data_IF_631102590556
#
_entry.id   IF_631102590556
#
_cell.length_a   1.000
_cell.length_b   1.000
_cell.length_c   1.000
_cell.angle_alpha   90.00
_cell.angle_beta   90.00
_cell.angle_gamma   90.00
#
_symmetry.space_group_name_H-M   'P 1'
#
loop_
_entity.id
_entity.type
_entity.pdbx_description
1 polymer ?
#
# COMPACT_ATOMS: atom_id res chain seq x y z
N UNK A 1 -27.02 -30.38 -3.69
CA UNK A 1 -27.75 -29.49 -3.59
C UNK A 1 -27.53 -28.14 -4.08
N UNK A 2 -27.91 -27.88 -5.41
CA UNK A 2 -27.73 -26.77 -6.06
C UNK A 2 -28.75 -25.55 -5.29
N UNK A 3 -28.31 -24.60 -4.63
CA UNK A 3 -29.41 -22.98 -4.61
C UNK A 3 -29.80 -22.56 -5.75
N UNK A 4 -30.46 -21.83 -5.97
CA UNK A 4 -31.49 -21.43 -7.28
C UNK A 4 -30.62 -19.65 -6.85
N UNK A 5 -29.56 -19.46 -7.78
CA UNK A 5 -29.50 -18.01 -7.98
C UNK A 5 -29.52 -17.53 -9.46
N UNK A 6 -31.01 -16.33 -9.41
CA UNK A 6 -31.72 -15.69 -10.23
C UNK A 6 -32.58 -15.45 -10.77
N UNK A 7 -33.94 -15.09 -10.32
CA UNK A 7 -35.04 -15.08 -10.64
C UNK A 7 -35.51 -13.45 -10.13
N UNK A 8 -34.57 -12.50 -10.05
CA UNK A 8 -35.36 -10.43 -9.97
C UNK A 8 -34.36 -9.89 -11.08
N UNK A 9 -34.18 -10.00 -12.21
CA UNK A 9 -34.05 -9.20 -12.87
C UNK A 9 -34.52 -9.17 -14.31
N UNK A 10 -36.08 -9.42 -14.51
CA UNK A 10 -36.65 -8.82 -15.60
C UNK A 10 -38.17 -8.57 -15.31
N UNK A 11 -38.15 -7.58 -14.50
CA UNK A 11 -39.49 -6.46 -14.63
C UNK A 11 -39.45 -5.77 -14.29
N UNK A 12 -38.54 -4.38 -14.96
CA UNK A 12 -38.96 -3.18 -15.14
C UNK A 12 -38.75 -2.75 -16.32
N UNK A 13 -39.03 -3.32 -17.74
CA UNK A 13 -38.97 -2.81 -19.40
C UNK A 13 -40.07 -2.14 -19.61
N UNK A 14 -41.18 -1.58 -18.73
CA UNK A 14 -42.21 -0.97 -18.94
C UNK A 14 -41.64 0.60 -19.49
N UNK A 15 -41.43 0.43 -21.26
CA UNK A 15 -41.48 1.72 -21.54
C UNK A 15 -42.22 2.84 -21.34
N UNK A 16 -41.61 3.77 -20.12
CA UNK A 16 -42.19 4.90 -19.72
C UNK A 16 -42.84 5.82 -20.78
N UNK A 17 -43.63 6.19 -20.83
CA UNK A 17 -43.94 7.04 -21.35
C UNK A 17 -43.79 8.25 -21.89
N UNK A 18 -43.36 8.15 -23.03
CA UNK A 18 -42.36 10.01 -23.55
C UNK A 18 -43.01 11.10 -23.44
N UNK A 19 -42.30 11.90 -22.70
CA UNK A 19 -42.37 13.29 -22.84
C UNK A 19 -43.24 14.34 -23.93
N UNK A 20 -44.00 14.40 -23.87
CA UNK A 20 -44.46 16.06 -25.21
C UNK A 20 -43.06 16.44 -25.08
N UNK A 21 -42.80 17.36 -25.88
CA UNK A 21 -41.77 17.60 -26.67
C UNK A 21 -42.07 19.31 -26.19
N UNK A 22 -42.11 19.75 -25.36
CA UNK A 22 -42.35 21.15 -25.14
C UNK A 22 -41.40 22.49 -25.54
N UNK A 23 -42.04 23.75 -26.72
CA UNK A 23 -41.28 24.64 -27.03
C UNK A 23 -41.05 25.88 -26.12
N UNK A 24 -39.69 26.42 -26.53
CA UNK A 24 -39.91 27.61 -25.70
C UNK A 24 -40.59 28.51 -26.68
N UNK A 25 -41.12 29.53 -25.47
CA UNK A 25 -41.68 31.01 -26.29
C UNK A 25 -40.85 31.67 -27.09
N UNK A 26 -41.46 32.06 -28.37
CA UNK A 26 -40.64 32.75 -29.04
C UNK A 26 -39.79 34.24 -28.56
N UNK A 27 -40.85 34.86 -27.58
CA UNK A 27 -39.81 35.97 -27.06
C UNK A 27 -38.78 34.94 -26.54
N UNK A 28 -38.93 34.51 -25.16
CA UNK A 28 -37.80 33.45 -24.53
C UNK A 28 -37.22 33.19 -25.55
N UNK A 29 -37.40 32.61 -26.41
CA UNK A 29 -36.29 31.29 -27.67
C UNK A 29 -35.48 32.59 -27.83
N UNK A 30 -35.73 33.46 -28.65
CA UNK A 30 -35.05 34.61 -29.38
C UNK A 30 -33.89 35.34 -28.38
N UNK A 31 -34.32 35.60 -27.13
CA UNK A 31 -33.47 36.02 -26.07
C UNK A 31 -32.09 35.18 -25.50
N UNK A 32 -32.39 33.76 -25.48
CA UNK A 32 -31.83 32.11 -25.38
C UNK A 32 -30.96 31.86 -26.40
N UNK A 33 -31.83 32.27 -27.48
CA UNK A 33 -30.63 32.27 -28.94
C UNK A 33 -29.43 32.85 -29.14
N UNK A 34 -29.81 34.43 -28.49
CA UNK A 34 -28.53 35.80 -28.17
C UNK A 34 -27.33 34.92 -27.45
N UNK A 35 -28.31 34.64 -25.93
CA UNK A 35 -26.94 34.04 -24.81
C UNK A 35 -26.35 33.21 -25.33
N UNK A 36 -26.63 31.90 -26.06
CA UNK A 36 -26.20 31.33 -26.82
C UNK A 36 -25.15 31.40 -27.60
N UNK A 37 -25.14 32.33 -28.52
CA UNK A 37 -23.89 32.75 -29.63
C UNK A 37 -23.16 33.57 -28.64
N UNK A 38 -23.27 34.58 -27.54
CA UNK A 38 -22.60 34.85 -27.14
C UNK A 38 -21.36 33.91 -25.53
N UNK A 39 -22.20 32.84 -25.57
CA UNK A 39 -21.59 31.62 -24.81
C UNK A 39 -20.74 30.84 -26.04
N UNK A 40 -21.19 30.78 -26.90
CA UNK A 40 -20.27 30.37 -28.08
C UNK A 40 -19.06 30.84 -28.35
N UNK A 41 -19.16 32.06 -28.41
CA UNK A 41 -17.85 33.19 -28.58
C UNK A 41 -17.52 33.09 -27.31
N UNK A 42 -17.41 32.46 -25.87
CA UNK A 42 -16.98 32.06 -24.29
C UNK A 42 -17.02 33.83 -23.95
N UNK A 43 -18.05 34.49 -24.43
CA UNK A 43 -18.44 35.62 -23.52
C UNK A 43 -19.54 34.87 -22.36
N UNK A 44 -18.90 34.34 -21.41
CA UNK A 44 -20.20 33.17 -20.58
C UNK A 44 -20.58 35.10 -19.53
N UNK A 45 -20.14 36.07 -18.99
CA UNK A 45 -20.42 37.38 -18.18
C UNK A 45 -22.15 37.74 -19.28
N UNK A 46 -21.42 37.96 -20.38
CA UNK A 46 -22.98 38.52 -21.77
C UNK A 46 -23.84 37.93 -21.72
N UNK A 47 -23.60 36.32 -22.13
CA UNK A 47 -24.72 35.34 -21.84
C UNK A 47 -25.49 35.23 -21.06
N UNK A 48 -25.03 35.39 -19.45
CA UNK A 48 -25.43 35.41 -18.24
C UNK A 48 -26.45 36.63 -18.05
N UNK A 49 -25.70 37.75 -17.98
CA UNK A 49 -26.51 38.86 -18.49
C UNK A 49 -27.86 38.75 -19.08
N UNK A 50 -27.82 38.27 -20.54
CA UNK A 50 -28.86 38.45 -21.18
C UNK A 50 -29.80 37.60 -20.60
N UNK A 51 -29.38 35.87 -19.61
CA UNK A 51 -30.53 34.93 -19.22
C UNK A 51 -31.26 36.00 -18.09
N UNK A 52 -30.29 36.20 -17.31
CA UNK A 52 -30.86 36.92 -15.87
C UNK A 52 -31.72 37.96 -16.49
N UNK A 53 -32.34 38.59 -17.23
CA UNK A 53 -32.88 39.90 -18.17
C UNK A 53 -34.26 38.70 -18.84
N UNK A 54 -34.19 37.90 -18.48
CA UNK A 54 -35.63 37.08 -18.64
C UNK A 54 -36.48 37.38 -18.07
N UNK A 55 -37.43 38.06 -18.16
CA UNK A 55 -38.84 37.60 -17.51
C UNK A 55 -39.96 36.49 -18.28
N UNK A 56 -39.94 34.95 -17.71
CA UNK A 56 -40.46 33.77 -18.01
C UNK A 56 -41.89 33.89 -17.61
N UNK A 57 -43.22 34.44 -17.90
CA UNK A 57 -44.21 33.99 -17.13
C UNK A 57 -45.05 32.22 -17.75
N UNK A 58 -44.26 31.83 -18.46
CA UNK A 58 -44.61 30.51 -18.53
C UNK A 58 -43.36 29.33 -18.09
N UNK A 59 -44.41 28.19 -16.58
CA UNK A 59 -43.38 27.46 -15.81
C UNK A 59 -42.47 26.62 -16.66
N UNK A 60 -42.59 26.39 -17.91
CA UNK A 60 -41.61 25.78 -18.86
C UNK A 60 -40.36 26.45 -19.27
N UNK A 61 -40.97 28.20 -20.15
CA UNK A 61 -40.14 29.01 -20.25
C UNK A 61 -39.16 29.15 -18.74
N UNK A 62 -39.46 29.11 -17.75
CA UNK A 62 -38.87 29.57 -16.57
C UNK A 62 -38.01 28.59 -16.91
N UNK A 63 -37.97 27.40 -15.91
CA UNK A 63 -37.33 25.97 -16.30
C UNK A 63 -36.26 26.00 -17.35
N UNK A 64 -36.81 26.25 -18.69
CA UNK A 64 -35.61 26.11 -19.42
C UNK A 64 -34.49 27.51 -19.08
N UNK A 65 -34.91 28.16 -19.09
CA UNK A 65 -34.24 29.60 -18.58
C UNK A 65 -33.10 29.34 -17.47
N UNK A 66 -33.80 28.72 -16.16
CA UNK A 66 -32.91 28.64 -15.20
C UNK A 66 -31.76 27.30 -15.11
N UNK A 67 -32.12 26.30 -16.46
CA UNK A 67 -31.14 25.58 -16.27
C UNK A 67 -30.03 26.27 -16.89
N UNK A 68 -30.24 27.13 -18.41
CA UNK A 68 -29.20 27.74 -18.57
C UNK A 68 -28.37 28.69 -18.24
N UNK A 69 -29.34 29.25 -16.98
CA UNK A 69 -28.26 29.75 -16.31
C UNK A 69 -27.67 29.17 -15.20
N UNK A 70 -27.71 28.05 -14.87
CA UNK A 70 -26.87 27.20 -14.06
C UNK A 70 -25.46 26.85 -15.07
N UNK A 71 -26.09 26.26 -15.94
CA UNK A 71 -25.01 25.92 -16.77
C UNK A 71 -23.60 27.06 -16.56
N UNK A 72 -24.39 28.13 -17.02
CA UNK A 72 -23.22 29.23 -17.54
C UNK A 72 -22.54 29.83 -15.75
N UNK A 73 -23.43 29.44 -14.66
CA UNK A 73 -22.56 29.46 -13.03
C UNK A 73 -21.89 28.21 -13.24
N UNK A 74 -22.09 26.83 -13.43
CA UNK A 74 -21.54 25.82 -13.39
C UNK A 74 -19.73 26.33 -14.33
N UNK A 75 -20.06 26.41 -15.89
CA UNK A 75 -18.75 26.84 -16.15
C UNK A 75 -17.82 28.18 -15.77
N UNK A 76 -18.22 29.02 -15.19
CA UNK A 76 -17.30 30.08 -14.34
C UNK A 76 -16.56 29.30 -13.53
N UNK A 77 -17.06 28.64 -12.51
CA UNK A 77 -16.46 27.97 -11.60
C UNK A 77 -16.40 28.41 -10.19
N UNK A 78 -16.54 29.37 -10.50
CA UNK A 78 -16.26 29.94 -8.79
C UNK A 78 -17.91 30.61 -8.08
N UNK A 79 -19.25 30.23 -8.84
CA UNK A 79 -20.41 30.00 -8.46
C UNK A 79 -21.29 29.17 -8.80
N UNK A 80 -20.79 27.71 -7.98
CA UNK A 80 -21.49 26.42 -7.51
C UNK A 80 -22.95 26.28 -7.04
N UNK A 81 -23.09 27.33 -5.66
CA UNK A 81 -23.81 27.44 -5.12
C UNK A 81 -25.17 28.35 -6.00
N UNK A 82 -24.67 29.24 -6.54
CA UNK A 82 -26.19 29.62 -7.81
C UNK A 82 -26.42 28.78 -9.21
N UNK A 83 -25.34 28.01 -9.25
CA UNK A 83 -25.77 26.88 -10.42
C UNK A 83 -26.52 26.12 -9.58
N UNK A 84 -26.32 25.38 -8.17
CA UNK A 84 -27.21 24.24 -7.62
C UNK A 84 -28.77 24.84 -7.33
N UNK A 85 -28.78 26.61 -6.89
CA UNK A 85 -30.35 26.80 -6.54
C UNK A 85 -30.93 27.28 -8.22
N UNK A 86 -30.36 27.30 -9.23
CA UNK A 86 -30.97 27.77 -10.27
C UNK A 86 -31.06 25.79 -11.07
N UNK A 87 -30.54 24.78 -10.59
CA UNK A 87 -30.86 23.59 -11.13
C UNK A 87 -31.56 23.05 -10.21
N UNK A 88 -32.01 22.94 -8.88
CA UNK A 88 -33.03 23.11 -8.18
C UNK A 88 -34.28 23.48 -8.58
N UNK A 89 -34.36 25.37 -8.62
CA UNK A 89 -35.10 25.89 -9.51
C UNK A 89 -35.82 24.89 -10.68
N UNK A 90 -35.39 24.59 -11.50
CA UNK A 90 -34.77 24.28 -13.23
C UNK A 90 -35.56 22.84 -13.02
N UNK A 91 -35.15 21.90 -11.88
CA UNK A 91 -35.71 20.43 -12.21
C UNK A 91 -37.31 20.26 -11.39
N UNK A 92 -37.20 20.61 -10.39
CA UNK A 92 -38.57 20.96 -9.35
C UNK A 92 -40.37 21.03 -10.31
N UNK A 93 -40.45 21.61 -11.11
CA UNK A 93 -41.60 21.28 -11.36
C UNK A 93 -41.86 20.34 -12.59
N UNK A 94 -40.90 19.47 -13.01
CA UNK A 94 -40.53 18.24 -13.63
C UNK A 94 -41.15 18.49 -14.86
N UNK A 95 -40.98 19.64 -15.68
CA UNK A 95 -41.58 19.31 -16.93
C UNK A 95 -40.75 20.24 -18.21
N UNK A 96 -39.30 20.13 -18.10
CA UNK A 96 -38.63 20.38 -19.00
C UNK A 96 -38.31 18.39 -19.75
N UNK A 97 -37.97 19.12 -21.45
CA UNK A 97 -37.65 17.89 -22.43
C UNK A 97 -37.11 16.97 -21.56
N UNK A 98 -37.18 15.74 -21.84
CA UNK A 98 -36.67 14.40 -21.50
C UNK A 98 -35.36 14.47 -21.04
N UNK A 99 -34.28 15.15 -22.22
CA UNK A 99 -33.05 15.26 -22.60
C UNK A 99 -32.59 16.09 -21.20
N UNK A 100 -33.08 17.75 -21.12
CA UNK A 100 -32.82 19.03 -20.79
C UNK A 100 -32.97 18.29 -18.91
N UNK A 101 -33.95 17.25 -18.93
CA UNK A 101 -34.37 16.99 -17.06
C UNK A 101 -33.03 16.02 -16.94
N UNK A 102 -32.96 14.95 -17.67
CA UNK A 102 -31.83 14.37 -17.12
C UNK A 102 -30.75 14.89 -17.23
N UNK A 103 -30.14 15.75 -17.78
CA UNK A 103 -29.19 16.63 -17.79
C UNK A 103 -28.83 17.77 -16.61
N UNK A 104 -30.37 17.94 -16.39
CA UNK A 104 -30.21 19.08 -15.41
C UNK A 104 -30.16 18.72 -13.95
N UNK A 105 -30.32 16.96 -13.71
CA UNK A 105 -30.29 16.04 -12.44
C UNK A 105 -29.00 15.76 -12.45
N UNK A 106 -28.18 15.47 -13.27
CA UNK A 106 -26.90 14.61 -13.37
C UNK A 106 -26.12 15.59 -12.69
N UNK A 107 -25.67 17.01 -13.33
CA UNK A 107 -25.08 18.46 -13.29
C UNK A 107 -25.56 18.60 -11.91
N UNK A 108 -26.80 18.98 -11.43
CA UNK A 108 -27.33 18.89 -9.88
C UNK A 108 -26.05 18.11 -8.70
N UNK A 109 -26.27 16.89 -9.48
CA UNK A 109 -25.78 15.52 -8.74
C UNK A 109 -23.71 16.18 -8.77
N UNK A 110 -23.66 16.45 -9.67
CA UNK A 110 -22.14 16.36 -9.75
C UNK A 110 -21.30 17.93 -9.23
N UNK A 111 -22.23 18.95 -9.37
CA UNK A 111 -21.70 19.74 -8.48
C UNK A 111 -22.24 19.82 -6.92
N UNK A 112 -23.38 19.10 -6.31
CA UNK A 112 -23.34 18.97 -5.30
C UNK A 112 -22.21 17.67 -4.74
N UNK A 113 -21.58 16.95 -5.58
CA UNK A 113 -20.58 15.82 -5.44
C UNK A 113 -19.53 17.16 -5.15
N UNK A 114 -19.00 18.18 -5.96
CA UNK A 114 -18.14 18.92 -5.79
C UNK A 114 -18.27 20.21 -4.56
N UNK A 115 -19.35 20.57 -4.23
CA UNK A 115 -19.93 21.11 -3.36
C UNK A 115 -19.96 20.51 -1.64
N UNK A 116 -19.36 19.06 -1.95
CA UNK A 116 -19.37 18.27 -0.81
C UNK A 116 -20.88 17.62 0.02
N UNK A 117 -22.08 18.44 -0.84
CA UNK A 117 -23.17 18.18 -0.38
C UNK A 117 -23.59 16.12 -1.26
N UNK A 118 -22.86 15.09 -0.40
CA UNK A 118 -22.52 14.12 -0.42
C UNK A 118 -24.23 13.51 -0.47
N UNK A 119 -25.04 14.02 0.44
CA UNK A 119 -26.57 13.33 0.22
C UNK A 119 -26.96 13.91 -0.52
N UNK A 120 -27.16 14.69 -1.13
CA UNK A 120 -28.27 15.39 -1.87
C UNK A 120 -27.62 14.79 -2.80
N UNK A 121 -26.28 14.72 -3.93
CA UNK A 121 -25.93 14.55 -4.46
C UNK A 121 -26.07 12.57 -4.90
N UNK A 122 -26.17 11.79 -3.80
CA UNK A 122 -27.12 10.70 -3.97
C UNK A 122 -28.14 10.49 -4.68
N UNK A 123 -28.73 11.81 -3.47
CA UNK A 123 -30.56 11.40 -4.21
C UNK A 123 -30.53 11.60 -5.48
N UNK A 124 -29.85 12.92 -5.99
CA UNK A 124 -30.07 13.38 -7.35
C UNK A 124 -29.30 12.55 -8.39
N UNK A 125 -28.34 11.63 -7.81
CA UNK A 125 -27.87 10.40 -9.39
C UNK A 125 -28.79 9.50 -8.93
N UNK A 126 -29.68 9.02 -7.88
CA UNK A 126 -30.77 7.80 -7.96
C UNK A 126 -31.81 8.55 -8.63
N UNK A 127 -32.39 9.98 -8.63
CA UNK A 127 -33.22 10.48 -9.19
C UNK A 127 -32.82 10.62 -10.91
N UNK A 128 -31.93 10.76 -11.37
CA UNK A 128 -31.31 10.67 -12.61
C UNK A 128 -31.60 9.63 -13.18
N UNK A 129 -30.91 8.43 -12.47
CA UNK A 129 -30.77 6.72 -12.90
C UNK A 129 -32.54 6.41 -13.24
N UNK A 130 -33.50 6.73 -12.45
CA UNK A 130 -35.00 6.22 -11.99
C UNK A 130 -35.37 7.03 -13.41
N UNK A 131 -35.27 8.12 -13.72
CA UNK A 131 -35.66 9.54 -14.64
C UNK A 131 -35.24 8.48 -16.01
N UNK A 132 -33.99 8.52 -16.44
CA UNK A 132 -33.27 8.53 -17.49
C UNK A 132 -33.87 6.57 -17.81
N UNK A 133 -33.70 5.89 -17.28
CA UNK A 133 -33.45 4.55 -17.09
C UNK A 133 -32.17 3.96 -17.52
N UNK A 134 -30.66 4.91 -17.18
CA UNK A 134 -29.38 5.04 -17.39
C UNK A 134 -28.87 4.50 -16.36
N UNK A 135 -28.05 4.12 -16.40
CA UNK A 135 -26.58 3.68 -15.45
C UNK A 135 -25.24 3.46 -16.18
N UNK A 136 -24.61 3.96 -15.64
CA UNK A 136 -23.51 3.99 -16.14
C UNK A 136 -22.10 3.83 -15.13
N UNK A 137 -20.94 3.05 -15.35
CA UNK A 137 -19.63 3.39 -15.01
C UNK A 137 -19.61 4.15 -14.05
N UNK A 138 -19.46 5.44 -14.56
CA UNK A 138 -18.79 6.64 -14.11
C UNK A 138 -19.88 7.31 -12.77
N UNK A 139 -20.90 7.21 -13.14
CA UNK A 139 -22.37 7.70 -11.94
C UNK A 139 -22.03 6.38 -11.17
N UNK A 140 -22.33 5.38 -11.06
CA UNK A 140 -21.95 4.39 -10.22
C UNK A 140 -20.40 4.51 -9.56
N UNK A 141 -19.61 4.78 -9.68
CA UNK A 141 -18.53 5.35 -9.43
C UNK A 141 -18.63 6.59 -8.25
N UNK A 142 -19.09 7.57 -8.62
CA UNK A 142 -18.97 8.74 -8.00
C UNK A 142 -20.05 8.70 -6.91
N UNK A 143 -21.68 7.70 -7.09
CA UNK A 143 -22.30 7.16 -5.49
C UNK A 143 -21.15 6.31 -4.26
N UNK A 144 -20.22 5.20 -5.18
CA UNK A 144 -19.85 4.84 -4.26
C UNK A 144 -18.80 5.98 -3.33
N UNK A 145 -17.78 7.06 -4.46
CA UNK A 145 -17.12 7.57 -3.73
C UNK A 145 -17.95 8.68 -2.64
N UNK A 146 -19.29 9.61 -3.19
CA UNK A 146 -19.77 9.88 -2.31
C UNK A 146 -20.31 9.11 -1.14
N UNK A 147 -20.69 7.73 -0.67
CA UNK A 147 -20.39 6.98 0.53
C UNK A 147 -19.54 6.95 1.32
N UNK A 148 -18.14 7.17 0.02
CA UNK A 148 -16.81 6.81 1.20
C UNK A 148 -16.43 8.21 1.92
N UNK A 149 -17.33 9.30 1.45
CA UNK A 149 -16.66 10.63 1.57
C UNK A 149 -17.55 10.66 2.85
N UNK A 150 -18.83 10.40 3.28
CA UNK A 150 -19.72 9.90 4.19
C UNK A 150 -19.72 8.93 5.10
N UNK A 151 -18.42 7.97 5.35
CA UNK A 151 -17.63 7.74 5.67
C UNK A 151 -19.19 5.86 5.95
N UNK A 152 -19.91 5.94 4.81
CA UNK A 152 -20.84 4.43 5.01
C UNK A 152 -19.91 3.53 4.46
N UNK A 153 -19.01 3.24 4.75
CA UNK A 153 -17.91 1.87 4.35
C UNK A 153 -18.47 1.03 3.35
N UNK A 154 -19.82 0.27 4.17
CA UNK A 154 -20.66 -1.22 3.65
C UNK A 154 -21.65 -1.11 2.19
N UNK A 155 -21.92 0.85 2.45
CA UNK A 155 -22.87 0.87 1.64
C UNK A 155 -21.76 1.05 0.19
N UNK A 156 -20.59 1.35 -0.38
CA UNK A 156 -19.75 1.35 -1.16
C UNK A 156 -19.41 0.38 -1.84
N UNK A 157 -20.15 -1.25 -1.44
CA UNK A 157 -19.11 -2.21 -1.84
C UNK A 157 -20.83 -2.43 -3.39
N UNK A 158 -22.20 -2.38 -3.39
CA UNK A 158 -23.25 -2.15 -4.23
C UNK A 158 -22.88 -1.64 -5.28
N UNK A 159 -22.44 -0.14 -4.64
CA UNK A 159 -22.03 0.72 -6.12
C UNK A 159 -21.04 0.68 -6.82
N UNK A 160 -19.80 -0.06 -6.18
CA UNK A 160 -18.64 -0.26 -6.63
C UNK A 160 -18.64 -1.12 -8.09
N UNK A 161 -19.70 -2.44 -7.58
CA UNK A 161 -19.64 -3.67 -8.27
C UNK A 161 -20.27 -3.63 -9.13
N UNK A 162 -21.53 -2.57 -8.99
CA UNK A 162 -22.33 -1.95 -10.42
C UNK A 162 -21.88 -1.20 -11.43
N UNK A 163 -20.52 -0.42 -11.12
CA UNK A 163 -19.50 0.14 -11.63
C UNK A 163 -18.86 -0.64 -12.35
N UNK A 164 -18.14 -1.76 -12.15
CA UNK A 164 -17.06 -2.68 -12.57
C UNK A 164 -18.28 -3.09 -13.48
N UNK A 165 -19.29 -4.27 -13.24
CA UNK A 165 -20.11 -4.70 -14.11
C UNK A 165 -20.37 -3.40 -15.27
N UNK A 166 -20.76 -2.24 -15.23
CA UNK A 166 -21.28 -1.46 -16.19
C UNK A 166 -20.17 -0.79 -16.66
N UNK A 167 -18.83 -1.10 -16.60
CA UNK A 167 -17.60 -0.72 -17.47
C UNK A 167 -17.08 -2.11 -18.81
N UNK A 168 -17.51 -2.77 -17.84
CA UNK A 168 -17.79 -4.43 -18.35
C UNK A 168 -15.72 -4.36 -19.01
N UNK A 169 -15.89 -4.69 -20.59
CA UNK A 169 -14.14 -5.04 -20.86
C UNK A 169 -13.20 -4.06 -21.17
N UNK A 170 -14.19 -2.61 -21.04
CA UNK A 170 -13.18 -1.14 -20.46
C UNK A 170 -12.49 -0.87 -19.36
N UNK A 171 -13.11 -2.23 -18.20
CA UNK A 171 -12.36 -1.88 -16.68
C UNK A 171 -11.73 -0.55 -16.39
N UNK A 172 -11.95 -0.39 -15.30
CA UNK A 172 -11.65 1.17 -15.02
C UNK A 172 -11.81 0.58 -13.07
N UNK A 173 -9.58 1.26 -13.17
CA UNK A 173 -9.86 0.93 -11.57
C UNK A 173 -9.98 1.40 -10.70
N UNK A 174 -10.92 2.69 -10.72
CA UNK A 174 -11.41 3.52 -9.44
C UNK A 174 -12.30 2.36 -8.39
N UNK A 175 -13.06 1.67 -8.88
CA UNK A 175 -14.22 1.16 -8.26
C UNK A 175 -13.66 0.17 -7.68
N UNK A 176 -12.55 -0.75 -7.94
CA UNK A 176 -11.53 -1.78 -7.29
C UNK A 176 -10.86 -0.98 -6.09
N UNK A 177 -10.53 0.23 -6.04
CA UNK A 177 -9.84 1.05 -5.45
C UNK A 177 -10.57 1.31 -4.61
N UNK A 178 -11.83 1.64 -4.95
CA UNK A 178 -13.05 1.75 -3.60
C UNK A 178 -13.59 0.31 -2.63
N UNK A 179 -13.26 -0.23 -3.49
CA UNK A 179 -13.99 -1.82 -2.67
C UNK A 179 -12.70 -2.10 -1.83
N UNK A 180 -11.17 -2.58 -2.36
CA UNK A 180 -10.19 -2.18 -1.55
C UNK A 180 -10.39 -1.36 -0.31
N UNK A 181 -10.06 -0.10 -0.52
CA UNK A 181 -10.30 0.88 0.87
C UNK A 181 -11.46 0.29 1.97
N UNK A 182 -12.83 -0.16 0.99
CA UNK A 182 -13.82 -0.50 1.99
C UNK A 182 -13.92 -1.22 2.80
N UNK A 183 -12.76 -2.38 2.24
CA UNK A 183 -12.58 -3.62 3.04
C UNK A 183 -11.38 -3.68 4.36
N UNK A 184 -10.53 -2.72 3.62
CA UNK A 184 -9.78 -2.42 4.28
C UNK A 184 -9.57 -1.86 6.05
N UNK A 185 -10.73 -0.24 5.53
CA UNK A 185 -11.24 -0.08 6.69
C UNK A 185 -11.69 -0.45 7.20
N UNK A 186 -12.94 -1.38 6.69
CA UNK A 186 -13.83 -2.13 7.69
C UNK A 186 -13.22 -3.71 8.20
N UNK A 187 -11.68 -3.78 8.12
CA UNK A 187 -10.96 -4.55 8.61
C UNK A 187 -11.14 -5.88 8.48
N UNK A 188 -11.45 -5.79 6.52
CA UNK A 188 -12.43 -7.13 5.84
C UNK A 188 -11.33 -7.80 4.75
N UNK A 189 -10.23 -8.00 5.89
CA UNK A 189 -9.28 -7.98 4.53
C UNK A 189 -8.52 -9.38 3.66
N UNK A 190 -10.01 -10.17 3.74
CA UNK A 190 -9.76 -11.84 3.18
C UNK A 190 -10.79 -11.16 2.18
N UNK A 191 -12.01 -10.34 2.25
CA UNK A 191 -12.65 -9.91 1.24
C UNK A 191 -11.64 -8.98 0.15
N UNK A 192 -10.68 -7.87 0.57
CA UNK A 192 -9.86 -7.05 0.37
C UNK A 192 -9.12 -8.27 -0.89
N UNK A 193 -8.36 -9.29 0.08
CA UNK A 193 -7.27 -9.90 -0.82
C UNK A 193 -8.05 -10.89 -2.25
N UNK A 194 -9.80 -11.34 -1.56
CA UNK A 194 -10.23 -11.89 -3.19
C UNK A 194 -10.36 -10.76 -4.17
N UNK A 195 -10.31 -9.40 -3.81
CA UNK A 195 -10.51 -8.27 -5.10
C UNK A 195 -9.69 -8.16 -5.46
N UNK A 196 -8.13 -8.46 -4.85
CA UNK A 196 -7.00 -8.15 -5.03
C UNK A 196 -6.18 -9.05 -6.32
N UNK A 197 -6.90 -10.37 -6.06
CA UNK A 197 -6.41 -11.55 -6.88
C UNK A 197 -6.95 -11.34 -7.69
N UNK A 198 -8.66 -10.42 -8.12
CA UNK A 198 -9.27 -10.30 -9.27
C UNK A 198 -8.42 -9.47 -10.05
N UNK A 199 -8.22 -8.44 -9.46
CA UNK A 199 -7.48 -7.24 -10.12
C UNK A 199 -6.16 -7.12 -10.72
N UNK A 200 -5.32 -7.92 -9.82
CA UNK A 200 -3.83 -8.60 -10.35
C UNK A 200 -4.10 -9.57 -11.93
N UNK A 201 -5.14 -9.80 -12.19
CA UNK A 201 -5.92 -10.75 -13.40
C UNK A 201 -6.02 -9.68 -14.86
N UNK A 202 -6.60 -8.93 -14.13
CA UNK A 202 -7.22 -7.33 -15.14
C UNK A 202 -6.28 -6.48 -15.35
N UNK A 203 -5.12 -6.06 -14.69
CA UNK A 203 -4.28 -5.25 -14.47
C UNK A 203 -3.23 -5.68 -14.23
N UNK A 204 -2.13 -6.85 -15.00
CA UNK A 204 -0.68 -7.54 -14.60
C UNK A 204 0.01 -6.44 -14.58
N UNK A 205 0.23 -5.50 -15.19
CA UNK A 205 1.24 -4.79 -15.28
C UNK A 205 1.39 -3.12 -14.32
N UNK A 206 0.53 -3.38 -13.15
CA UNK A 206 0.15 -2.57 -12.11
C UNK A 206 1.10 -3.25 -10.78
N UNK A 207 2.09 -2.44 -10.86
CA UNK A 207 3.04 -2.83 -9.80
C UNK A 207 2.34 -2.60 -8.11
N UNK A 208 1.60 -1.84 -8.49
CA UNK A 208 0.33 -1.24 -7.53
C UNK A 208 -0.58 -2.28 -6.43
N UNK A 209 -0.54 -3.63 -7.15
CA UNK A 209 -2.11 -4.12 -7.12
C UNK A 209 -0.89 -5.83 -6.83
N UNK A 210 0.25 -5.33 -7.46
CA UNK A 210 1.13 -6.53 -6.84
C UNK A 210 1.65 -6.24 -5.20
N UNK A 211 2.23 -5.74 -5.34
CA UNK A 211 2.73 -5.19 -3.80
C UNK A 211 1.39 -4.92 -2.49
N UNK A 212 0.06 -4.51 -2.93
CA UNK A 212 -0.58 -4.19 -2.23
C UNK A 212 -1.01 -5.55 -1.83
N UNK A 213 -1.55 -6.74 -2.48
CA UNK A 213 -1.53 -8.09 -2.98
C UNK A 213 -0.55 -9.09 -1.62
N UNK A 214 0.17 -8.90 -1.87
CA UNK A 214 1.76 -9.69 -1.27
C UNK A 214 1.46 -8.81 0.53
N UNK A 215 0.88 -7.72 0.34
CA UNK A 215 0.99 -6.77 2.03
C UNK A 215 -0.44 -7.39 2.57
N UNK A 216 -1.60 -7.15 1.88
CA UNK A 216 -2.68 -7.84 2.60
C UNK A 216 -2.84 -9.46 2.71
N UNK A 217 -2.07 -10.32 2.09
CA UNK A 217 -1.66 -11.97 2.59
C UNK A 217 -1.09 -11.98 3.62
N UNK A 218 -0.45 -11.01 4.01
CA UNK A 218 0.44 -10.74 5.24
C UNK A 218 -0.85 -10.49 6.28
N UNK A 219 -1.57 -9.30 5.96
CA UNK A 219 -2.54 -8.96 6.90
C UNK A 219 -3.71 -9.96 7.53
N UNK A 220 -3.71 -11.23 6.94
CA UNK A 220 -4.66 -12.24 6.37
C UNK A 220 -3.65 -13.49 7.26
N UNK A 221 -2.21 -13.32 7.37
CA UNK A 221 -1.27 -14.12 7.79
C UNK A 221 -0.80 -15.42 6.76
N UNK A 222 -1.45 -15.20 5.80
CA UNK A 222 -0.91 -16.05 4.30
C UNK A 222 0.09 -15.87 4.29
N UNK A 223 1.45 -16.14 4.96
CA UNK A 223 3.16 -16.09 4.58
C UNK A 223 3.01 -16.77 3.65
N UNK A 224 2.79 -17.74 2.73
CA UNK A 224 3.05 -18.68 1.85
C UNK A 224 2.54 -17.65 0.47
N UNK A 225 1.46 -17.37 0.20
CA UNK A 225 0.98 -16.36 -0.87
C UNK A 225 1.94 -15.49 -0.63
N UNK A 226 1.68 -14.74 0.74
CA UNK A 226 2.62 -13.35 0.16
C UNK A 226 4.37 -13.28 0.32
N UNK A 227 4.44 -14.68 -0.26
CA UNK A 227 6.05 -14.74 -0.26
C UNK A 227 5.97 -14.90 -1.98
N UNK A 228 5.37 -15.87 -2.48
CA UNK A 228 5.13 -16.49 -3.30
C UNK A 228 4.97 -14.87 -4.54
N UNK A 229 3.65 -14.31 -4.28
CA UNK A 229 3.17 -12.97 -4.66
C UNK A 229 4.11 -11.95 -4.82
N UNK A 230 5.20 -11.81 -3.60
CA UNK A 230 6.11 -10.72 -3.80
C UNK A 230 7.29 -10.95 -4.37
N UNK A 231 7.68 -12.45 -4.48
CA UNK A 231 8.72 -13.12 -5.49
C UNK A 231 8.57 -12.86 -6.69
N UNK A 232 7.65 -13.09 -7.27
CA UNK A 232 6.98 -12.75 -8.54
C UNK A 232 7.23 -11.61 -8.86
N UNK A 233 6.51 -10.37 -7.97
CA UNK A 233 6.46 -8.98 -8.10
C UNK A 233 7.87 -8.85 -8.10
N UNK A 234 9.06 -8.68 -7.26
CA UNK A 234 10.14 -9.05 -7.80
C UNK A 234 11.04 -9.02 -8.71
N UNK A 235 10.68 -10.36 -9.11
CA UNK A 235 11.14 -10.82 -10.58
C UNK A 235 10.92 -10.12 -11.97
N UNK A 236 9.63 -9.43 -11.65
CA UNK A 236 8.48 -8.57 -12.66
C UNK A 236 9.22 -7.08 -12.52
N UNK A 237 10.23 -6.96 -11.48
CA UNK A 237 10.99 -5.25 -11.27
C UNK A 237 10.01 -4.33 -10.46
N UNK A 238 8.76 -4.82 -10.26
CA UNK A 238 7.86 -4.20 -9.31
C UNK A 238 8.15 -3.54 -7.94
N UNK A 239 8.83 -3.87 -7.15
CA UNK A 239 9.15 -3.95 -5.71
C UNK A 239 10.94 -2.55 -5.97
N UNK A 240 9.97 -1.51 -5.59
CA UNK A 240 11.14 -0.14 -6.03
C UNK A 240 11.69 0.71 -4.58
N UNK A 241 10.71 0.30 -3.58
CA UNK A 241 11.36 0.79 -2.21
C UNK A 241 11.63 -0.34 -1.56
N UNK A 242 12.73 0.40 -0.49
CA UNK A 242 13.24 -0.28 0.64
C UNK A 242 12.62 -1.11 1.28
N UNK A 243 11.37 -1.08 1.86
CA UNK A 243 10.29 -1.97 2.50
C UNK A 243 9.88 -3.22 2.33
N UNK A 244 9.46 -2.75 0.79
CA UNK A 244 9.27 -3.87 0.13
C UNK A 244 10.46 -5.36 0.33
N UNK A 245 11.39 -4.85 -0.26
CA UNK A 245 12.39 -5.44 -0.51
C UNK A 245 12.75 -6.65 0.92
N UNK A 246 12.83 -4.68 1.92
CA UNK A 246 13.03 -5.54 3.45
C UNK A 246 12.07 -6.40 3.80
N UNK A 247 10.42 -6.69 3.52
CA UNK A 247 9.44 -7.38 3.65
C UNK A 247 9.58 -8.91 3.15
N UNK A 248 10.23 -8.36 1.44
CA UNK A 248 10.57 -10.25 0.79
C UNK A 248 11.71 -10.57 1.59
N UNK A 249 12.98 -10.24 1.95
CA UNK A 249 13.95 -10.97 2.99
C UNK A 249 13.45 -11.35 4.03
N UNK A 250 12.69 -10.71 4.57
CA UNK A 250 11.68 -11.10 5.96
C UNK A 250 11.21 -12.60 5.79
N UNK A 251 10.75 -12.78 4.89
CA UNK A 251 9.70 -13.54 4.16
C UNK A 251 10.38 -14.66 3.94
N UNK A 252 11.60 -14.98 3.12
CA UNK A 252 12.73 -15.63 2.63
C UNK A 252 12.99 -16.27 3.89
N UNK A 253 13.81 -15.48 5.17
CA UNK A 253 14.14 -15.80 6.13
C UNK A 253 13.19 -16.65 6.89
N UNK A 254 12.00 -16.27 7.26
CA UNK A 254 10.58 -17.11 7.61
C UNK A 254 10.54 -18.35 7.32
N UNK A 255 10.85 -18.75 6.44
CA UNK A 255 10.21 -19.74 4.69
C UNK A 255 11.30 -20.49 5.04
N UNK A 256 12.23 -20.60 5.77
CA UNK A 256 13.92 -21.10 5.76
C UNK A 256 14.60 -21.35 4.51
N UNK A 257 14.44 -19.60 3.62
CA UNK A 257 15.10 -19.94 2.87
C UNK A 257 16.14 -18.53 2.57
N UNK A 258 17.16 -18.78 3.91
CA UNK A 258 17.87 -17.67 4.33
C UNK A 258 18.85 -16.94 3.36
N UNK A 259 19.60 -18.06 2.04
CA UNK A 259 20.51 -17.57 1.09
C UNK A 259 19.74 -16.73 0.02
N UNK A 260 18.60 -16.85 -0.46
CA UNK A 260 17.77 -15.94 -0.93
C UNK A 260 17.60 -14.13 0.25
N UNK A 261 17.31 -14.64 1.07
CA UNK A 261 17.13 -13.24 1.51
C UNK A 261 18.57 -12.63 2.00
N UNK A 262 19.34 -13.40 2.18
CA UNK A 262 20.69 -12.92 2.10
C UNK A 262 21.18 -12.12 0.87
N UNK A 263 21.11 -12.77 -0.70
CA UNK A 263 21.49 -12.60 -1.53
C UNK A 263 20.53 -11.13 -1.77
N UNK A 264 19.47 -10.96 -1.50
CA UNK A 264 18.25 -10.00 -1.95
C UNK A 264 19.04 -8.86 -1.12
N UNK A 265 19.21 -8.47 0.09
CA UNK A 265 19.46 -7.71 0.84
C UNK A 265 20.76 -7.45 0.27
N UNK A 266 21.64 -8.04 0.53
CA UNK A 266 23.43 -7.94 -0.71
C UNK A 266 23.02 -6.90 -1.51
N UNK A 267 22.33 -7.69 -2.58
CA UNK A 267 22.11 -7.04 -3.97
C UNK A 267 21.82 -5.51 -3.59
N UNK A 268 20.77 -5.28 -3.05
CA UNK A 268 19.87 -4.23 -2.37
C UNK A 268 20.57 -3.16 -1.38
N UNK A 269 21.25 -3.80 -0.56
CA UNK A 269 22.44 -2.78 0.13
C UNK A 269 23.49 -1.79 -0.60
N UNK A 270 23.98 -3.09 -1.60
CA UNK A 270 25.23 -2.36 -2.07
C UNK A 270 24.57 -1.46 -3.75
N UNK A 271 23.38 -1.95 -3.99
CA UNK A 271 23.04 -1.04 -5.00
C UNK A 271 22.35 0.49 -4.46
N UNK A 272 22.32 0.85 -3.03
CA UNK A 272 21.90 1.98 -2.39
C UNK A 272 20.24 2.06 -1.95
N UNK A 273 19.36 0.72 -2.94
CA UNK A 273 17.88 1.23 -2.60
C UNK A 273 17.90 0.32 -1.15
N UNK A 274 18.29 -0.49 -0.56
CA UNK A 274 18.46 -0.32 1.02
C UNK A 274 19.39 0.22 1.31
N UNK A 275 19.39 1.15 2.61
CA UNK A 275 20.36 1.87 3.25
C UNK A 275 20.94 0.68 3.77
N UNK A 276 22.76 1.56 4.22
CA UNK A 276 23.48 0.49 4.59
C UNK A 276 24.24 0.73 5.56
N UNK A 277 23.03 0.55 6.80
CA UNK A 277 23.10 1.30 8.44
C UNK A 277 23.20 -0.13 9.00
N UNK A 278 23.63 -0.30 10.50
CA UNK A 278 23.71 -1.26 11.01
C UNK A 278 22.49 -2.36 11.44
N UNK A 279 21.36 -1.89 11.56
CA UNK A 279 20.20 -2.77 11.26
C UNK A 279 19.76 -3.72 10.05
N UNK A 280 20.03 -3.18 8.59
CA UNK A 280 20.20 -3.83 7.67
C UNK A 280 21.48 -4.68 7.60
N UNK A 281 22.29 -4.20 7.92
CA UNK A 281 23.94 -5.03 7.65
C UNK A 281 23.85 -6.18 8.95
N UNK A 282 22.69 -5.80 10.07
CA UNK A 282 22.37 -7.07 11.10
C UNK A 282 21.64 -8.20 10.23
N UNK A 283 20.68 -8.00 9.61
CA UNK A 283 19.72 -8.66 8.96
C UNK A 283 20.37 -9.48 7.92
N UNK A 284 21.49 -8.82 7.13
CA UNK A 284 21.93 -9.31 5.86
C UNK A 284 22.93 -10.01 6.57
N UNK A 285 23.66 -9.85 7.57
CA UNK A 285 24.47 -11.11 8.33
C UNK A 285 23.64 -11.94 9.30
N UNK A 286 22.91 -12.30 9.47
CA UNK A 286 21.74 -12.92 9.93
C UNK A 286 21.76 -13.65 9.07
N UNK A 287 21.18 -13.38 8.07
CA UNK A 287 20.90 -14.43 6.84
C UNK A 287 22.16 -15.23 6.14
N UNK A 288 22.79 -14.38 6.33
CA UNK A 288 24.28 -15.02 5.65
C UNK A 288 24.40 -16.23 6.79
N UNK A 289 24.67 -16.17 8.03
CA UNK A 289 24.49 -16.85 9.34
C UNK A 289 23.69 -18.28 8.88
N UNK A 290 22.60 -18.00 9.00
CA UNK A 290 21.04 -19.06 8.70
C UNK A 290 21.65 -19.50 7.59
N UNK A 291 22.17 -18.93 6.43
CA UNK A 291 22.18 -20.03 5.55
C UNK A 291 23.33 -20.73 5.21
N UNK A 292 24.54 -20.62 6.37
CA UNK A 292 25.65 -21.54 6.75
C UNK A 292 27.05 -20.71 5.73
N UNK A 293 26.63 -19.50 5.42
CA UNK A 293 28.27 -18.59 4.67
C UNK A 293 28.58 -17.82 6.37
N UNK A 294 29.25 -18.89 7.22
CA UNK A 294 29.60 -18.36 8.49
C UNK A 294 30.95 -17.45 8.36
N UNK A 295 31.70 -16.97 7.41
CA UNK A 295 32.68 -15.60 6.73
C UNK A 295 31.85 -15.00 5.80
N UNK A 296 30.86 -14.58 5.54
CA UNK A 296 30.15 -13.25 5.02
C UNK A 296 30.02 -12.79 6.40
N UNK A 297 28.56 -13.92 6.81
CA UNK A 297 28.40 -13.27 8.36
C UNK A 297 29.25 -12.59 9.56
N UNK A 298 30.74 -13.27 9.28
CA UNK A 298 31.45 -12.33 9.69
C UNK A 298 31.94 -10.99 9.51
N UNK A 299 32.34 -10.95 8.25
CA UNK A 299 32.17 -9.48 7.40
C UNK A 299 31.46 -8.98 7.93
N UNK A 300 30.53 -8.82 7.46
CA UNK A 300 28.82 -8.08 7.77
C UNK A 300 29.39 -7.51 9.26
N UNK A 301 29.27 -8.42 10.07
CA UNK A 301 29.64 -8.14 11.90
C UNK A 301 30.49 -7.14 12.24
N UNK A 302 32.00 -7.68 11.04
CA UNK A 302 32.93 -6.80 11.33
C UNK A 302 32.64 -5.33 10.93
N UNK A 303 31.53 -4.85 9.85
CA UNK A 303 31.54 -3.97 9.36
C UNK A 303 30.78 -2.85 10.53
N UNK A 304 29.78 -3.70 10.65
CA UNK A 304 28.83 -3.80 12.12
C UNK A 304 29.57 -2.70 13.29
N UNK A 305 30.22 -3.67 13.75
CA UNK A 305 31.70 -3.58 14.41
C UNK A 305 32.16 -2.07 14.29
N UNK A 306 32.71 -1.68 13.18
CA UNK A 306 33.72 -0.15 12.77
C UNK A 306 32.99 0.51 13.07
N UNK A 307 31.43 0.39 12.33
CA UNK A 307 30.62 1.52 12.21
C UNK A 307 30.08 2.10 13.59
N UNK A 308 30.14 0.86 14.39
CA UNK A 308 29.11 1.21 15.68
C UNK A 308 30.06 1.61 16.51
N UNK A 309 30.97 1.41 16.98
CA UNK A 309 32.15 0.86 18.14
C UNK A 309 31.91 0.35 19.42
N UNK A 310 30.47 -0.91 19.30
CA UNK A 310 30.00 -1.68 20.19
C UNK A 310 30.72 -2.72 20.51
N UNK A 311 30.77 -2.94 21.64
CA UNK A 311 31.46 -4.45 22.03
C UNK A 311 30.74 -5.54 21.54
N UNK A 312 29.26 -5.68 21.53
CA UNK A 312 28.15 -6.48 21.05
C UNK A 312 28.53 -6.88 19.83
N UNK A 313 28.84 -6.20 18.78
CA UNK A 313 29.00 -6.27 17.99
C UNK A 313 30.21 -7.10 17.42
N UNK A 314 32.04 -6.56 17.94
CA UNK A 314 32.73 -7.31 18.07
C UNK A 314 32.92 -8.57 18.72
N UNK A 315 31.95 -8.56 19.62
CA UNK A 315 31.51 -10.03 20.38
C UNK A 315 31.06 -11.08 19.51
N UNK A 316 30.20 -10.73 18.36
CA UNK A 316 29.58 -11.87 17.58
C UNK A 316 30.18 -11.61 16.43
N UNK A 317 31.22 -10.80 16.03
CA UNK A 317 31.91 -10.88 14.81
C UNK A 317 32.98 -12.23 14.82
N UNK A 318 33.97 -11.98 16.57
CA UNK A 318 34.94 -12.54 16.78
C UNK A 318 34.26 -14.36 17.39
N UNK A 319 32.85 -14.52 17.47
CA UNK A 319 32.13 -15.83 17.44
C UNK A 319 32.21 -16.30 15.91
N UNK A 320 31.72 -15.64 15.05
CA UNK A 320 31.21 -16.31 13.86
C UNK A 320 32.81 -16.53 12.91
N UNK A 321 34.12 -15.37 13.76
CA UNK A 321 35.41 -16.04 13.03
C UNK A 321 35.76 -17.18 14.14
N UNK A 322 35.47 -17.58 15.04
CA UNK A 322 36.25 -18.44 15.59
C UNK A 322 35.22 -20.05 15.28
N UNK A 323 34.12 -19.95 14.87
CA UNK A 323 33.53 -20.80 14.14
C UNK A 323 33.54 -21.36 12.28
N UNK A 324 34.11 -20.13 12.10
CA UNK A 324 34.52 -20.07 10.64
C UNK A 324 35.84 -20.75 10.64
N UNK A 325 37.08 -21.46 11.85
CA UNK A 325 37.91 -21.11 12.09
C UNK A 325 39.23 -20.13 11.70
N UNK A 326 38.70 -18.77 11.46
CA UNK A 326 39.64 -17.91 11.61
C UNK A 326 39.98 -17.57 12.81
N UNK A 327 41.07 -18.52 13.92
CA UNK A 327 40.97 -18.08 14.99
C UNK A 327 41.91 -16.50 15.07
N UNK A 328 43.39 -16.36 14.28
CA UNK A 328 44.08 -15.14 14.51
C UNK A 328 43.33 -13.93 14.77
N UNK A 329 41.81 -13.88 13.47
CA UNK A 329 40.79 -12.55 13.71
C UNK A 329 39.99 -12.87 14.51
N UNK A 330 39.41 -13.72 14.93
CA UNK A 330 38.96 -13.99 16.08
C UNK A 330 39.05 -13.76 17.67
N UNK A 331 41.03 -13.84 18.52
CA UNK A 331 41.16 -13.45 18.98
C UNK A 331 41.16 -11.41 19.56
N UNK A 332 41.44 -11.31 18.14
CA UNK A 332 41.98 -9.75 18.25
C UNK A 332 39.72 -9.08 18.20
N UNK A 333 39.45 -9.56 17.51
CA UNK A 333 37.71 -9.37 17.58
C UNK A 333 37.21 -9.31 18.72
N UNK A 334 37.69 -10.32 19.64
CA UNK A 334 37.23 -10.62 20.99
C UNK A 334 37.75 -9.76 21.72
N UNK A 335 39.08 -9.34 21.78
CA UNK A 335 39.93 -8.60 22.85
C UNK A 335 39.61 -7.45 22.51
N UNK A 336 38.75 -6.79 21.63
CA UNK A 336 38.64 -5.88 20.88
C UNK A 336 37.04 -5.41 21.94
N UNK A 337 36.39 -6.41 22.07
CA UNK A 337 35.16 -6.67 22.67
C UNK A 337 35.10 -6.80 23.92
N UNK A 338 36.52 -6.84 24.83
CA UNK A 338 36.83 -6.72 26.20
C UNK A 338 37.35 -5.77 26.17
N UNK A 339 37.79 -5.20 25.41
CA UNK A 339 38.44 -3.48 25.98
C UNK A 339 37.11 -2.80 25.83
N UNK A 340 36.64 -2.86 25.41
CA UNK A 340 34.79 -2.38 25.24
C UNK A 340 33.94 -2.27 26.09
N UNK A 341 34.56 -3.26 27.19
CA UNK A 341 33.39 -4.27 27.73
C UNK A 341 32.27 -4.33 28.10
N UNK A 342 32.34 -6.00 28.16
CA UNK A 342 30.79 -6.37 28.14
C UNK A 342 30.51 -7.20 29.12
N UNK A 343 29.42 -7.93 29.54
CA UNK A 343 28.68 -8.29 30.66
C UNK A 343 29.38 -9.99 30.31
N UNK A 344 29.39 -10.65 29.96
CA UNK A 344 29.92 -11.82 29.65
C UNK A 344 31.44 -12.28 29.28
N UNK A 345 32.45 -11.71 30.06
CA UNK A 345 33.71 -11.54 29.44
C UNK A 345 34.04 -13.19 29.95
N UNK A 346 33.78 -13.84 30.82
CA UNK A 346 34.73 -15.38 30.92
C UNK A 346 33.94 -15.97 29.89
N UNK A 347 32.80 -16.51 28.41
CA UNK A 347 32.64 -16.51 27.76
C UNK A 347 33.35 -16.02 26.53
N UNK A 348 33.97 -14.60 26.52
CA UNK A 348 35.53 -13.99 25.63
C UNK A 348 36.19 -15.01 25.94
N UNK A 349 37.08 -14.89 27.18
CA UNK A 349 37.78 -15.70 27.52
C UNK A 349 37.80 -17.39 27.40
N UNK A 350 36.76 -17.89 27.44
CA UNK A 350 36.76 -19.65 26.89
C UNK A 350 37.05 -19.22 25.28
N UNK A 351 36.43 -18.24 24.68
CA UNK A 351 36.63 -18.14 23.18
C UNK A 351 37.54 -18.03 22.50
N UNK A 352 38.48 -17.27 23.33
CA UNK A 352 39.71 -16.24 23.26
C UNK A 352 40.65 -17.74 23.52
N UNK A 353 40.86 -18.64 24.71
CA UNK A 353 41.59 -19.80 25.13
C UNK A 353 41.49 -21.32 24.03
N UNK A 354 39.85 -21.21 23.58
CA UNK A 354 40.01 -21.96 22.14
C UNK A 354 40.69 -21.44 21.29
N UNK A 355 40.43 -20.41 20.55
CA UNK A 355 41.59 -19.76 19.81
C UNK A 355 42.46 -20.47 19.76
N UNK A 356 43.41 -19.95 20.70
CA UNK A 356 44.48 -20.00 20.82
C UNK A 356 45.09 -21.44 21.48
N UNK A 357 44.21 -22.42 21.59
CA UNK A 357 44.62 -23.61 21.68
C UNK A 357 45.04 -24.41 20.36
N UNK A 358 43.62 -23.56 19.05
CA UNK A 358 43.92 -24.38 17.92
C UNK A 358 45.03 -23.81 16.89
N UNK A 359 45.30 -22.62 17.74
CA UNK A 359 46.72 -21.67 17.18
C UNK A 359 48.13 -22.73 17.52
N UNK A 360 47.96 -23.63 18.25
CA UNK A 360 48.64 -24.20 19.36
C UNK A 360 49.39 -23.37 20.14
N UNK A 361 49.21 -22.39 20.64
CA UNK A 361 49.37 -21.30 21.53
C UNK A 361 49.05 -21.57 22.63
N UNK A 362 49.48 -22.78 23.27
CA UNK A 362 49.24 -23.15 24.99
C UNK A 362 49.24 -22.32 25.71
N UNK A 363 50.39 -21.60 26.17
CA UNK A 363 50.91 -20.68 26.54
C UNK A 363 49.83 -19.59 26.95
N UNK A 364 49.34 -18.74 25.91
CA UNK A 364 48.11 -17.97 25.91
C UNK A 364 46.45 -18.55 26.07
N UNK A 365 46.67 -19.46 25.32
CA UNK A 365 45.54 -20.30 25.96
C UNK A 365 45.51 -20.79 27.43
N UNK A 366 46.40 -21.17 28.25
CA UNK A 366 46.28 -21.43 29.42
C UNK A 366 45.85 -20.06 30.26
N UNK A 367 46.59 -19.03 29.81
CA UNK A 367 46.59 -17.49 30.44
C UNK A 367 44.78 -17.15 30.45
N UNK A 368 44.32 -17.12 29.13
CA UNK A 368 42.65 -16.69 28.61
C UNK A 368 41.99 -17.63 29.44
N UNK A 369 42.15 -19.34 29.45
CA UNK A 369 41.60 -20.24 30.32
C UNK A 369 41.39 -19.46 32.21
N UNK A 370 42.46 -19.34 32.50
CA UNK A 370 41.98 -18.79 34.07
C UNK A 370 41.66 -17.48 33.72
N UNK A 371 41.63 -16.75 33.16
CA UNK A 371 40.69 -15.66 33.34
C UNK A 371 38.83 -15.79 33.15
N UNK A 372 38.81 -16.97 32.08
CA UNK A 372 37.74 -17.33 32.16
C UNK A 372 37.12 -18.42 33.49
N UNK A 373 37.83 -18.83 34.28
CA UNK A 373 37.49 -19.50 35.78
C UNK A 373 37.15 -18.79 36.62
N UNK A 374 37.26 -17.37 36.35
CA UNK A 374 37.39 -16.40 37.44
C UNK A 374 35.84 -15.87 37.16
N UNK A 375 35.04 -15.81 36.22
CA UNK A 375 33.26 -15.99 35.96
C UNK A 375 32.65 -16.85 36.66
N UNK A 376 31.86 -17.09 37.61
CA UNK A 376 30.66 -18.15 38.26
C UNK A 376 30.36 -18.57 37.02
N UNK A 377 29.67 -18.33 36.12
CA UNK A 377 29.15 -19.20 34.76
C UNK A 377 29.82 -19.59 33.81
N UNK A 378 31.16 -19.28 33.83
CA UNK A 378 32.31 -20.58 32.58
C UNK A 378 33.00 -21.52 34.01
N UNK A 379 32.90 -20.86 35.24
CA UNK A 379 34.13 -21.50 35.78
C UNK A 379 33.60 -23.25 35.46
N UNK A 380 32.69 -23.71 35.38
CA UNK A 380 32.73 -25.58 35.39
C UNK A 380 33.38 -25.85 33.87
N UNK A 381 32.94 -25.41 33.12
CA UNK A 381 33.40 -25.55 31.53
C UNK A 381 35.26 -25.25 32.00
N UNK A 382 35.43 -24.17 32.28
CA UNK A 382 36.38 -23.35 31.90
C UNK A 382 37.93 -24.20 32.69
N UNK A 383 37.37 -25.32 33.66
CA UNK A 383 37.99 -25.87 34.61
C UNK A 383 38.24 -27.56 33.95
N UNK A 384 37.46 -27.65 32.90
CA UNK A 384 37.41 -29.04 32.30
C UNK A 384 39.02 -28.47 30.56
N UNK A 385 38.60 -27.25 30.12
CA UNK A 385 39.64 -26.94 29.77
C UNK A 385 40.82 -26.87 30.31
N UNK A 386 41.32 -26.16 31.28
CA UNK A 386 42.49 -25.79 31.85
C UNK A 386 43.11 -27.27 31.76
N UNK A 387 42.34 -28.50 32.92
CA UNK A 387 43.20 -29.47 32.35
C UNK A 387 43.44 -30.23 30.97
N UNK A 388 42.43 -30.09 29.94
CA UNK A 388 43.01 -30.55 28.64
C UNK A 388 44.00 -29.55 28.07
N UNK A 389 44.24 -28.28 28.37
CA UNK A 389 45.30 -27.57 27.57
C UNK A 389 46.60 -28.24 28.59
N UNK A 390 46.81 -28.19 29.68
CA UNK A 390 48.01 -28.44 30.56
C UNK A 390 48.48 -30.42 29.74
N UNK A 391 47.39 -31.29 29.47
CA UNK A 391 48.31 -32.59 29.62
C UNK A 391 48.35 -32.24 27.88
N UNK A 392 47.60 -31.44 27.25
CA UNK A 392 48.23 -31.32 25.83
C UNK A 392 49.26 -30.59 25.53
N UNK A 393 49.74 -29.53 26.81
CA UNK A 393 51.00 -28.99 26.41
C UNK A 393 52.28 -29.94 26.80
N UNK A 394 51.96 -30.57 27.98
CA UNK A 394 52.90 -31.68 28.27
C UNK A 394 53.17 -32.67 27.27
N UNK A 395 52.05 -33.19 26.81
CA UNK A 395 52.41 -34.16 26.05
C UNK A 395 53.05 -33.22 24.45
N UNK A 396 53.03 -31.85 24.36
CA UNK A 396 53.43 -31.22 23.35
C UNK A 396 55.18 -30.59 23.92
N UNK A 397 55.65 -31.12 24.82
CA UNK A 397 56.77 -30.49 25.60
C UNK A 397 56.83 -29.28 25.35
N UNK A 398 55.67 -28.18 25.67
CA UNK A 398 55.54 -26.52 25.84
C UNK A 398 55.36 -26.53 27.39
N UNK A 399 56.51 -25.41 27.89
CA UNK A 399 55.82 -24.66 29.22
C UNK A 399 54.93 -23.76 28.87
N UNK A 400 53.98 -23.86 30.11
CA UNK A 400 52.88 -22.84 30.38
C UNK A 400 53.20 -22.00 31.36
#
# INVERSE_FOLDING_TARGET
MQLPVAAEASAANAEKPKRKTQLVGQTVGKKVGKAFELYSADDIPGALAILLDIDASKEYDKAYVDRFIAVMYATMGDEEAKAIQYLKAAVKPDILNEGDHGEAIKLLADLQMQTKDYEGALVNYQAWMDFTGKSDGDTWTKIANAHYSLKQLDKMIVPADNAIAAYGDKHNKNPYILKVTSYYESKKFKEAVKTLETVIQIFPEDKTWWTQLGMFYLLVEDYKKALETLDLAYKQGFLEKESEIKTLASLFSQNAVPYKAAILLEKHIDSGLVQRDDKNLSSLANAWHAAQHIDKAAKYYGEIAKMTNLAKHYSKQGMLLKQDEQFKAAIVALNKALELGVKDEGKLHMSIAESHFYLEQYKQAYKAINLAMKDPKTRKSAKGWVGFIKDTAQRKKVSL
#
